data_IF_924617491271
#
_entry.id   IF_924617491271
#
_cell.length_a   1.000
_cell.length_b   1.000
_cell.length_c   1.000
_cell.angle_alpha   90.00
_cell.angle_beta   90.00
_cell.angle_gamma   90.00
#
_symmetry.space_group_name_H-M   'P 1'
#
loop_
_entity.id
_entity.type
_entity.pdbx_description
1 polymer ?
#
# COMPACT_ATOMS: atom_id res chain seq x y z
N UNK A 1 -10.20 -17.71 -1.75
CA UNK A 1 -10.46 -16.68 -2.53
C UNK A 1 -9.35 -15.78 -3.25
N UNK A 2 -9.70 -15.49 -4.45
CA UNK A 2 -8.80 -14.86 -5.27
C UNK A 2 -8.01 -13.89 -4.82
N UNK A 3 -6.83 -13.70 -5.03
CA UNK A 3 -5.79 -11.87 -4.84
C UNK A 3 -6.54 -11.28 -5.18
N UNK A 4 -7.47 -11.21 -6.30
CA UNK A 4 -7.71 -10.07 -6.98
C UNK A 4 -8.95 -9.67 -6.06
N UNK A 5 -9.81 -9.95 -5.37
CA UNK A 5 -10.99 -9.90 -4.57
C UNK A 5 -10.73 -8.90 -3.44
N UNK A 6 -9.56 -9.35 -2.94
CA UNK A 6 -8.66 -8.76 -1.63
C UNK A 6 -8.00 -7.57 -2.30
N UNK A 7 -7.55 -7.56 -3.08
CA UNK A 7 -7.22 -5.97 -3.91
C UNK A 7 -8.02 -4.78 -3.94
N UNK A 8 -9.34 -5.78 -4.65
CA UNK A 8 -10.63 -4.72 -4.74
C UNK A 8 -10.98 -4.29 -3.83
N UNK A 9 -11.84 -5.23 -2.81
CA UNK A 9 -12.27 -4.64 -1.72
C UNK A 9 -11.12 -3.73 -0.60
N UNK A 10 -9.90 -3.61 -0.62
CA UNK A 10 -8.92 -2.52 -0.20
C UNK A 10 -8.41 -1.34 -0.91
N UNK A 11 -8.80 -1.50 -2.29
CA UNK A 11 -8.58 -0.22 -2.68
C UNK A 11 -10.23 0.76 -2.87
N UNK A 12 -11.42 -0.58 -2.50
CA UNK A 12 -12.60 0.57 -2.63
C UNK A 12 -12.68 0.68 -1.07
N UNK A 13 -12.00 0.06 -0.19
CA UNK A 13 -12.13 0.47 1.32
C UNK A 13 -11.71 2.22 1.49
N UNK A 14 -9.80 2.18 0.85
CA UNK A 14 -9.41 3.20 0.62
C UNK A 14 -9.80 4.61 0.09
N UNK A 15 -10.67 4.08 -0.90
CA UNK A 15 -11.67 5.41 -1.68
C UNK A 15 -12.69 5.64 -1.13
N UNK A 16 -13.65 4.96 -0.20
CA UNK A 16 -14.49 5.72 0.50
C UNK A 16 -13.89 6.28 1.39
N UNK A 17 -12.80 6.15 2.44
CA UNK A 17 -11.96 6.51 2.94
C UNK A 17 -11.90 8.32 2.47
N UNK A 18 -10.84 8.47 1.62
CA UNK A 18 -10.92 9.47 0.79
C UNK A 18 -12.20 10.26 0.62
N UNK A 19 -12.73 9.69 0.20
CA UNK A 19 -14.04 10.26 -0.40
C UNK A 19 -14.63 10.95 0.90
N UNK A 20 -14.78 10.30 2.50
CA UNK A 20 -15.34 10.15 3.45
C UNK A 20 -14.89 11.61 3.93
N UNK A 21 -13.42 11.68 4.30
CA UNK A 21 -12.61 12.14 4.65
C UNK A 21 -12.81 14.18 3.99
N UNK A 22 -12.92 13.61 2.55
CA UNK A 22 -13.24 15.15 1.94
C UNK A 22 -14.12 15.21 2.31
N UNK A 23 -15.15 15.02 1.76
CA UNK A 23 -17.03 15.05 1.87
C UNK A 23 -17.29 15.57 2.97
N UNK A 24 -16.98 14.47 3.60
CA UNK A 24 -17.44 14.76 5.42
C UNK A 24 -16.56 14.71 6.19
N UNK A 25 -15.55 15.80 6.99
CA UNK A 25 -14.67 15.20 8.03
C UNK A 25 -15.34 14.82 9.22
N UNK A 26 -16.00 15.44 9.68
CA UNK A 26 -16.69 15.75 10.69
C UNK A 26 -17.26 13.81 10.98
N UNK A 27 -17.35 12.89 10.35
CA UNK A 27 -17.57 11.51 10.51
C UNK A 27 -16.16 10.70 11.02
N UNK A 28 -15.60 10.70 11.87
CA UNK A 28 -14.63 9.66 12.16
C UNK A 28 -14.77 8.05 12.00
N UNK A 29 -16.19 7.86 12.13
CA UNK A 29 -15.90 6.57 11.50
C UNK A 29 -15.71 5.71 10.11
N UNK A 30 -15.70 7.17 9.77
CA UNK A 30 -15.42 6.45 7.78
C UNK A 30 -13.76 6.81 7.70
N UNK A 31 -13.10 7.50 8.43
CA UNK A 31 -11.94 7.17 8.81
C UNK A 31 -11.25 5.95 9.04
N UNK A 32 -12.27 5.39 10.61
CA UNK A 32 -11.59 4.06 11.05
C UNK A 32 -11.71 2.98 10.28
N UNK A 33 -12.44 2.85 8.85
CA UNK A 33 -12.75 2.06 7.99
C UNK A 33 -11.44 2.01 6.79
N UNK A 34 -11.24 3.59 6.76
CA UNK A 34 -10.09 3.46 5.46
C UNK A 34 -8.51 2.99 6.43
N UNK A 35 -8.73 3.33 7.54
CA UNK A 35 -7.00 2.39 8.68
C UNK A 35 -7.13 0.95 7.84
N UNK A 36 -8.27 0.33 7.64
CA UNK A 36 -8.42 -1.01 7.65
C UNK A 36 -7.80 -1.46 6.04
N UNK A 37 -7.40 -0.62 5.31
CA UNK A 37 -6.82 -1.13 3.98
C UNK A 37 -5.76 -0.79 4.19
N UNK A 38 -4.69 -0.32 4.48
CA UNK A 38 -3.78 -0.45 5.35
C UNK A 38 -2.96 -1.64 5.52
N UNK A 39 -3.60 -2.53 6.99
CA UNK A 39 -3.46 -4.09 6.88
C UNK A 39 -3.84 -5.01 5.46
N UNK A 40 -4.71 -4.69 4.82
CA UNK A 40 -5.16 -5.24 3.90
C UNK A 40 -3.75 -5.26 2.65
N UNK A 41 -3.83 -4.13 2.51
CA UNK A 41 -2.38 -3.47 1.31
C UNK A 41 -1.10 -4.24 2.08
N UNK A 42 -0.86 -4.33 3.17
CA UNK A 42 0.33 -5.24 4.22
C UNK A 42 0.48 -6.56 3.67
N UNK A 43 -0.59 -6.86 4.25
CA UNK A 43 -0.96 -8.27 3.94
C UNK A 43 -0.71 -8.84 2.33
N UNK A 44 -1.49 -8.30 1.36
CA UNK A 44 -1.21 -8.46 -0.04
C UNK A 44 0.28 -8.15 -0.64
N UNK A 45 0.75 -7.44 -0.11
CA UNK A 45 2.46 -7.28 -0.36
C UNK A 45 3.26 -7.97 0.18
N UNK A 46 3.11 -8.70 1.05
CA UNK A 46 3.91 -9.89 1.79
C UNK A 46 3.33 -11.10 0.62
N UNK A 47 2.09 -11.30 0.71
CA UNK A 47 2.03 -12.62 -0.48
C UNK A 47 2.08 -12.88 -1.88
N UNK A 48 2.13 -11.69 -1.97
CA UNK A 48 2.82 -10.71 -3.68
C UNK A 48 4.16 -11.18 -3.20
N UNK A 49 4.90 -11.12 -2.39
CA UNK A 49 6.35 -11.35 -2.51
C UNK A 49 6.48 -12.42 -2.39
N UNK A 50 5.66 -13.27 -1.67
CA UNK A 50 6.70 -14.70 -1.32
C UNK A 50 6.05 -15.53 -2.78
N UNK A 51 5.13 -15.11 -3.14
CA UNK A 51 4.30 -15.94 -4.70
C UNK A 51 5.26 -15.38 -5.97
N UNK A 52 6.12 -13.99 -5.92
CA UNK A 52 6.67 -13.63 -7.14
C UNK A 52 8.22 -13.94 -7.17
N UNK A 53 8.68 -14.67 -8.03
CA UNK A 53 10.23 -15.15 -8.32
C UNK A 53 10.71 -13.54 -8.85
N UNK A 54 10.26 -12.69 -8.91
CA UNK A 54 11.19 -11.31 -9.32
C UNK A 54 10.98 -9.76 -8.76
N UNK A 55 10.96 -9.99 -7.67
CA UNK A 55 10.59 -9.17 -6.41
C UNK A 55 11.49 -7.48 -7.05
N UNK A 56 12.39 -7.54 -7.67
CA UNK A 56 12.80 -6.07 -8.40
C UNK A 56 11.33 -5.60 -8.71
N UNK A 57 11.55 -6.69 -10.29
CA UNK A 57 10.13 -6.15 -11.23
C UNK A 57 8.80 -5.53 -10.31
N UNK A 58 8.47 -6.29 -9.25
CA UNK A 58 7.25 -5.92 -8.58
C UNK A 58 7.54 -4.71 -7.20
N UNK A 59 8.61 -4.26 -7.01
CA UNK A 59 9.00 -2.97 -5.94
C UNK A 59 8.64 -1.93 -6.82
N UNK A 60 9.59 -2.17 -8.29
CA UNK A 60 9.57 -1.04 -9.53
C UNK A 60 8.19 -0.69 -10.02
N UNK A 61 7.27 -1.75 -10.02
CA UNK A 61 5.60 -1.50 -10.53
C UNK A 61 4.91 -0.66 -9.17
N UNK A 62 5.20 -1.04 -8.18
CA UNK A 62 4.33 -0.62 -7.01
C UNK A 62 5.16 1.20 -6.77
N UNK A 63 6.49 1.63 -6.34
CA UNK A 63 7.14 2.26 -7.17
C UNK A 63 6.60 3.57 -8.23
N UNK A 64 6.27 3.35 -9.01
CA UNK A 64 5.64 3.92 -10.10
C UNK A 64 4.58 4.41 -9.63
N UNK A 65 3.57 3.14 -9.35
CA UNK A 65 2.45 3.22 -8.72
C UNK A 65 2.12 4.47 -7.62
N UNK A 66 3.11 4.51 -6.49
CA UNK A 66 2.99 5.52 -5.80
C UNK A 66 3.70 6.58 -6.14
N UNK A 67 4.67 6.55 -7.36
CA UNK A 67 4.16 8.36 -7.89
C UNK A 67 3.03 9.09 -8.92
N UNK A 68 2.71 7.83 -9.20
CA UNK A 68 1.37 8.23 -10.25
C UNK A 68 0.75 8.61 -9.16
N UNK A 69 0.23 8.13 -8.17
CA UNK A 69 -0.48 8.16 -7.17
C UNK A 69 -0.19 9.65 -6.28
N UNK A 70 0.95 9.73 -6.41
CA UNK A 70 1.83 11.20 -5.59
C UNK A 70 0.89 12.87 -5.81
N UNK A 71 0.71 12.52 -8.02
CA UNK A 71 0.13 13.45 -8.92
C UNK A 71 -1.34 14.21 -8.29
N UNK A 72 -2.17 12.78 -8.05
CA UNK A 72 -3.90 13.25 -7.93
C UNK A 72 -4.02 13.61 -6.02
N UNK A 73 -2.94 13.19 -5.13
CA UNK A 73 -2.87 13.42 -3.84
C UNK A 73 -3.03 14.53 -3.62
N UNK A 74 -1.72 15.17 -3.77
CA UNK A 74 -0.63 16.80 -4.08
C UNK A 74 -2.22 17.24 -4.34
N UNK A 75 -2.36 16.92 -5.89
CA UNK A 75 -3.76 18.20 -6.46
C UNK A 75 -5.06 17.93 -5.62
N UNK A 76 -5.64 16.42 -4.45
CA UNK A 76 -6.48 16.46 -4.23
C UNK A 76 -6.53 17.36 -2.50
N UNK A 77 -5.16 17.33 -2.03
CA UNK A 77 -5.38 17.73 -0.40
C UNK A 77 -4.61 19.02 -0.25
N UNK A 78 -3.56 19.43 -0.99
CA UNK A 78 -2.77 20.69 -1.03
C UNK A 78 -1.92 20.53 0.12
N UNK A 79 -1.69 19.52 0.38
CA UNK A 79 -0.49 18.54 1.34
C UNK A 79 0.65 17.90 1.29
N UNK A 80 1.74 18.09 1.64
CA UNK A 80 2.90 18.05 1.26
C UNK A 80 3.52 16.42 2.13
N UNK A 81 2.78 15.69 2.29
CA UNK A 81 2.42 13.85 2.59
C UNK A 81 2.66 13.23 1.89
N UNK A 82 3.93 12.31 2.27
CA UNK A 82 4.26 11.23 1.39
C UNK A 82 3.11 10.17 1.14
N UNK A 83 2.76 9.40 0.04
CA UNK A 83 1.31 8.66 0.00
C UNK A 83 1.53 7.77 0.50
N UNK A 84 0.66 6.74 1.06
CA UNK A 84 0.34 5.59 1.98
C UNK A 84 1.74 4.43 1.25
N UNK A 85 1.84 4.83 0.00
CA UNK A 85 2.13 3.59 -1.02
C UNK A 85 3.57 3.97 -0.90
N UNK A 86 4.22 5.16 -0.51
CA UNK A 86 5.55 4.94 -0.50
C UNK A 86 5.82 4.40 0.95
N UNK A 87 4.95 4.38 2.14
CA UNK A 87 5.24 3.36 3.31
C UNK A 87 5.09 1.82 3.19
N UNK A 88 4.16 1.23 2.24
CA UNK A 88 4.31 0.03 1.55
C UNK A 88 5.36 -0.44 0.85
N UNK A 89 6.02 0.92 0.00
CA UNK A 89 6.98 0.14 -0.49
C UNK A 89 7.78 0.09 0.14
N UNK A 90 8.25 1.20 1.45
CA UNK A 90 9.37 1.04 2.51
C UNK A 90 9.47 -0.56 3.30
N UNK A 91 7.87 -0.77 3.43
CA UNK A 91 7.84 -2.27 4.34
C UNK A 91 8.51 -3.14 3.31
N UNK A 92 7.94 -3.25 2.11
CA UNK A 92 8.94 -4.20 0.81
C UNK A 92 10.13 -4.24 0.94
N UNK A 93 10.65 -3.10 0.82
CA UNK A 93 12.26 -3.07 0.80
C UNK A 93 12.48 -3.78 2.17
N UNK A 94 11.79 -3.82 3.43
CA UNK A 94 12.40 -4.19 4.33
C UNK A 94 12.14 -5.33 4.64
N UNK A 95 11.61 -6.10 3.78
CA UNK A 95 11.17 -7.82 3.94
C UNK A 95 11.96 -7.76 3.02
N UNK A 96 12.45 -7.24 2.00
CA UNK A 96 13.30 -7.54 0.98
C UNK A 96 15.26 -7.53 2.01
N UNK A 97 15.23 -7.05 2.32
CA UNK A 97 16.40 -6.85 3.26
C UNK A 97 16.13 -8.20 4.55
N UNK A 98 15.32 -8.21 5.23
CA UNK A 98 15.37 -9.49 6.33
C UNK A 98 15.34 -11.32 5.55
N UNK A 99 15.23 -10.98 4.34
CA UNK A 99 15.08 -11.88 3.87
C UNK A 99 16.30 -12.45 3.48
N UNK A 100 17.24 -10.98 2.57
CA UNK A 100 18.51 -11.39 2.18
C UNK A 100 19.68 -11.95 3.02
N UNK A 101 19.63 -11.27 4.30
CA UNK A 101 20.56 -11.43 5.49
C UNK A 101 20.05 -12.79 5.94
N UNK A 102 18.31 -13.33 6.14
CA UNK A 102 17.89 -14.70 6.53
C UNK A 102 19.04 -15.75 5.47
N UNK A 103 18.72 -15.53 3.94
CA UNK A 103 19.69 -16.16 3.13
C UNK A 103 20.89 -16.35 3.39
N UNK A 104 21.37 -15.22 3.78
CA UNK A 104 22.80 -15.01 3.90
C UNK A 104 23.65 -15.67 5.27
N UNK A 105 22.99 -15.63 6.24
CA UNK A 105 23.33 -16.27 7.10
C UNK A 105 22.80 -17.89 7.28
N UNK A 106 22.24 -18.67 6.32
CA UNK A 106 22.36 -20.00 6.44
C UNK A 106 23.20 -21.22 5.54
N UNK A 107 23.94 -19.85 4.77
CA UNK A 107 25.43 -20.31 3.66
C UNK A 107 26.82 -19.94 5.00
#
# INVERSE_FOLDING_TARGET
>A
MNSFHLKLIACICMLIDHIGSVLFPQYLLLRVIGRIAFPIFAYLITEGYIHTHSIKKYSIRLFIFALVSQVPYMLAFHMTYLNIFFTLFIGLMALYATDYEFSKNQL
#
